data_IF_584051208133
#
_entry.id   IF_584051208133
#
_cell.length_a   1.000
_cell.length_b   1.000
_cell.length_c   1.000
_cell.angle_alpha   90.00
_cell.angle_beta   90.00
_cell.angle_gamma   90.00
#
_symmetry.space_group_name_H-M   'P 1'
#
loop_
_entity.id
_entity.type
_entity.pdbx_description
1 polymer ?
#
# COMPACT_ATOMS: atom_id res chain seq x y z
N UNK A 1 -1.00 9.47 19.91
CA UNK A 1 -0.64 8.56 19.12
C UNK A 1 0.57 9.29 17.74
N UNK A 2 1.35 8.83 17.58
CA UNK A 2 2.37 9.44 16.13
C UNK A 2 1.63 8.94 15.00
N UNK A 3 1.40 10.18 14.22
CA UNK A 3 0.51 9.64 12.93
C UNK A 3 1.23 8.41 11.77
N UNK A 4 3.05 7.95 12.44
CA UNK A 4 3.40 7.71 11.67
C UNK A 4 3.00 6.01 12.38
N UNK A 5 2.62 5.90 13.08
CA UNK A 5 1.79 4.45 13.89
C UNK A 5 0.24 3.86 13.42
N UNK A 6 -0.01 4.68 12.01
CA UNK A 6 -1.05 4.21 11.55
C UNK A 6 -0.68 3.23 10.42
N UNK A 7 -1.57 1.80 10.20
CA UNK A 7 -0.63 1.20 9.53
C UNK A 7 -1.41 1.32 7.79
N UNK A 8 -1.93 2.57 7.74
CA UNK A 8 -2.13 3.08 6.45
C UNK A 8 -0.68 3.67 6.12
N UNK A 9 0.05 4.71 6.96
CA UNK A 9 1.37 5.40 7.04
C UNK A 9 2.25 4.76 6.48
N UNK A 10 1.76 3.49 7.68
CA UNK A 10 3.66 2.22 6.88
C UNK A 10 3.50 1.92 5.83
N UNK A 11 2.12 1.17 5.46
CA UNK A 11 2.22 0.82 3.98
C UNK A 11 2.70 1.52 3.43
N UNK A 12 2.26 2.75 3.37
CA UNK A 12 2.71 3.80 2.25
C UNK A 12 3.75 4.24 2.48
N UNK A 13 4.84 4.09 3.35
CA UNK A 13 6.12 4.52 3.42
C UNK A 13 6.95 3.32 3.35
N UNK A 14 6.59 2.37 3.35
CA UNK A 14 7.28 0.64 2.77
C UNK A 14 7.29 0.83 1.01
N UNK A 15 6.08 0.96 0.62
CA UNK A 15 5.55 1.51 -0.95
C UNK A 15 6.60 2.99 -1.18
N UNK A 16 6.61 3.27 -0.41
CA UNK A 16 7.47 5.17 -1.19
C UNK A 16 8.95 4.35 -1.17
N UNK A 17 9.16 3.78 -0.26
CA UNK A 17 10.89 3.51 -0.16
C UNK A 17 11.39 2.60 -1.09
N UNK A 18 10.17 1.49 -1.31
CA UNK A 18 10.80 0.47 -2.14
C UNK A 18 10.58 1.07 -3.63
N UNK A 19 10.26 1.73 -4.31
CA UNK A 19 9.55 2.64 -5.19
C UNK A 19 10.51 3.46 -5.82
N UNK A 20 11.50 4.09 -4.50
CA UNK A 20 12.97 5.35 -4.86
C UNK A 20 14.25 4.48 -5.10
N UNK A 21 14.19 2.99 -4.57
CA UNK A 21 15.64 2.00 -4.99
C UNK A 21 15.75 2.03 -6.52
N UNK A 22 16.63 1.88 -6.99
CA UNK A 22 17.31 1.76 -8.14
C UNK A 22 17.69 0.62 -8.20
N UNK A 23 16.49 -0.09 -8.92
CA UNK A 23 16.48 -1.55 -9.04
C UNK A 23 17.51 -1.87 -10.42
N UNK A 24 17.88 -1.29 -10.86
CA UNK A 24 18.61 -1.37 -11.87
C UNK A 24 20.38 -1.71 -11.88
N UNK A 25 20.46 -1.52 -10.36
CA UNK A 25 22.12 -1.39 -10.31
C UNK A 25 22.19 -2.61 -9.19
N UNK A 26 20.67 -3.56 -8.96
CA UNK A 26 20.91 -4.59 -7.85
C UNK A 26 21.15 -6.31 -9.19
N UNK A 27 21.57 -6.64 -7.75
CA UNK A 27 21.78 -7.80 -8.32
C UNK A 27 20.46 -9.01 -8.66
N UNK A 28 20.35 -9.95 -9.73
CA UNK A 28 18.70 -10.13 -9.86
C UNK A 28 18.11 -10.64 -9.01
N UNK A 29 18.64 -11.47 -7.92
CA UNK A 29 17.80 -11.77 -6.92
C UNK A 29 17.27 -10.73 -6.37
N UNK A 30 17.72 -9.62 -5.72
CA UNK A 30 17.38 -8.33 -5.30
C UNK A 30 16.49 -7.71 -5.71
N UNK A 31 16.69 -7.61 -7.35
CA UNK A 31 15.34 -6.98 -8.00
C UNK A 31 14.19 -7.83 -8.41
N UNK A 32 14.29 -9.12 -8.39
CA UNK A 32 13.11 -10.04 -7.94
C UNK A 32 12.63 -10.18 -6.90
N UNK A 33 13.42 -10.33 -5.36
CA UNK A 33 12.52 -9.80 -4.03
C UNK A 33 12.04 -8.50 -3.81
N UNK A 34 12.32 -7.26 -4.50
CA UNK A 34 11.75 -6.42 -4.44
C UNK A 34 10.32 -5.85 -5.26
N UNK A 35 10.64 -6.64 -6.41
CA UNK A 35 9.23 -6.72 -6.93
C UNK A 35 8.35 -7.65 -6.36
N UNK A 36 8.47 -8.89 -6.18
CA UNK A 36 7.84 -9.52 -5.05
C UNK A 36 7.03 -8.46 -3.82
N UNK A 37 8.00 -7.73 -2.75
CA UNK A 37 7.25 -7.44 -1.95
C UNK A 37 6.58 -6.18 -2.44
N UNK A 38 6.79 -5.56 -3.68
CA UNK A 38 5.72 -4.13 -4.05
C UNK A 38 4.92 -4.68 -4.51
N UNK A 39 4.60 -5.61 -5.36
CA UNK A 39 3.43 -6.64 -5.45
C UNK A 39 2.76 -7.00 -4.27
N UNK A 40 3.12 -7.52 -2.92
CA UNK A 40 2.02 -7.96 -2.08
C UNK A 40 1.75 -6.56 -1.54
N UNK A 41 2.58 -5.98 -1.38
CA UNK A 41 2.38 -4.44 -0.44
C UNK A 41 1.04 -3.67 -1.24
N UNK A 42 1.29 -3.94 -3.18
CA UNK A 42 0.42 -3.20 -3.01
C UNK A 42 -1.05 -4.03 -3.34
N UNK A 43 -1.28 -5.51 -3.46
CA UNK A 43 -2.18 -6.60 -2.52
C UNK A 43 -2.60 -6.27 -1.55
N UNK A 44 -2.12 -5.76 -0.69
CA UNK A 44 -2.51 -5.45 1.00
C UNK A 44 -2.72 -4.42 0.66
N UNK A 45 -2.53 -2.76 0.10
CA UNK A 45 -3.47 -1.95 -0.02
C UNK A 45 -4.41 -2.02 -0.06
N UNK A 46 -4.95 -2.61 -1.47
CA UNK A 46 -5.92 -2.48 -2.17
C UNK A 46 -6.75 -3.35 -1.00
N UNK A 47 -6.78 -4.17 -0.36
CA UNK A 47 -7.31 -4.73 -0.04
C UNK A 47 -7.73 -4.40 1.81
N UNK A 48 -6.70 -3.58 1.97
CA UNK A 48 -6.72 -2.64 3.57
C UNK A 48 -7.76 -1.10 3.03
N UNK A 49 -7.58 -0.57 1.68
CA UNK A 49 -8.82 0.07 1.20
C UNK A 49 -9.92 0.27 1.88
N UNK A 50 -10.75 1.17 2.72
CA UNK A 50 -11.93 0.67 3.11
C UNK A 50 -13.11 0.81 1.71
N UNK A 51 -13.94 -0.27 1.53
CA UNK A 51 -14.51 -0.49 0.13
C UNK A 51 -15.65 0.71 0.26
N UNK A 52 -15.07 1.55 -0.99
CA UNK A 52 -16.49 2.37 -1.12
C UNK A 52 -18.15 1.86 -1.23
N UNK A 53 -18.09 0.50 -1.52
CA UNK A 53 -19.04 0.63 -1.93
C UNK A 53 -19.93 -0.07 -0.53
N UNK A 54 -19.55 0.44 0.57
CA UNK A 54 -20.06 0.18 2.27
C UNK A 54 -20.95 1.48 2.51
N UNK A 55 -21.45 2.93 1.83
CA UNK A 55 -22.06 3.50 2.35
C UNK A 55 -23.16 3.35 1.75
N UNK A 56 -24.16 2.02 2.58
CA UNK A 56 -25.07 2.38 2.00
C UNK A 56 -26.00 3.17 2.75
N UNK A 57 -26.71 3.98 1.77
CA UNK A 57 -28.51 4.35 2.20
C UNK A 57 -28.19 4.25 3.79
N UNK A 58 -28.06 5.85 3.99
CA UNK A 58 -28.78 6.92 4.71
C UNK A 58 -28.51 7.97 4.59
N UNK A 59 -29.94 9.13 3.78
CA UNK A 59 -30.84 10.07 4.32
C UNK A 59 -31.60 10.64 2.77
N UNK A 60 -32.67 9.73 2.51
CA UNK A 60 -34.02 10.05 3.15
C UNK A 60 -34.38 11.46 2.29
N UNK A 61 -35.41 11.66 1.33
CA UNK A 61 -36.38 12.51 1.02
C UNK A 61 -36.73 13.86 2.06
N UNK A 62 -36.50 14.93 1.70
CA UNK A 62 -36.65 16.35 1.78
C UNK A 62 -36.74 17.44 0.46
#
# INVERSE_FOLDING_TARGET
MDPRDTPGYRLHRALSSLTSIDIDQLEPADRERISTATTLLKQVDFLTQPNPTRDGDVNRES
#
